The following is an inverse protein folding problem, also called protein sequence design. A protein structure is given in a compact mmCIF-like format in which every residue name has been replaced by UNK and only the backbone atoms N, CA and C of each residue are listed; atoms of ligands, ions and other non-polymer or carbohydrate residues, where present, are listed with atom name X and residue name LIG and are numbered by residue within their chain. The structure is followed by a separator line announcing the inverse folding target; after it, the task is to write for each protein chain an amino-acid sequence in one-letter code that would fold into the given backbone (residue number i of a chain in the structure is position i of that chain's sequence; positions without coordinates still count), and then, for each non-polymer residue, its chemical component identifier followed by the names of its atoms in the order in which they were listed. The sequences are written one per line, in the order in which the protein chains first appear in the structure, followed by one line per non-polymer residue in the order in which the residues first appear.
data_IF_253730106427
#
_entry.id   IF_253730106427
#
_cell.length_a   1.000
_cell.length_b   1.000
_cell.length_c   1.000
_cell.angle_alpha   90.00
_cell.angle_beta   90.00
_cell.angle_gamma   90.00
#
_symmetry.space_group_name_H-M   'P 1'
#
loop_
_entity.id
_entity.type
_entity.pdbx_description
1 polymer ?
#
# COMPACT_ATOMS: atom_id res chain seq x y z
N UNK A 1 -13.70 -13.30 -3.13
CA UNK A 1 -15.07 -14.03 -3.47
C UNK A 1 -14.70 -14.18 -5.10
N UNK A 2 -14.36 -13.22 -5.98
CA UNK A 2 -14.51 -12.97 -7.05
C UNK A 2 -13.92 -14.54 -8.07
N UNK A 3 -12.82 -14.40 -7.41
CA UNK A 3 -11.67 -15.43 -7.55
C UNK A 3 -12.07 -16.46 -7.34
N UNK A 4 -12.86 -17.16 -7.03
CA UNK A 4 -13.54 -18.59 -6.36
C UNK A 4 -14.57 -18.79 -7.70
N UNK A 5 -15.57 -17.41 -7.40
CA UNK A 5 -16.65 -17.68 -9.08
C UNK A 5 -15.69 -18.35 -10.24
N UNK A 6 -14.77 -17.55 -10.44
CA UNK A 6 -14.17 -17.73 -11.47
C UNK A 6 -14.16 -19.01 -11.83
N UNK A 7 -13.12 -19.74 -10.72
CA UNK A 7 -12.71 -21.04 -10.65
C UNK A 7 -14.13 -21.78 -10.96
N UNK A 8 -15.09 -21.54 -10.10
CA UNK A 8 -16.09 -22.71 -10.26
C UNK A 8 -16.40 -22.46 -11.43
N UNK A 9 -16.59 -21.20 -12.33
CA UNK A 9 -17.51 -20.91 -13.86
C UNK A 9 -16.57 -21.95 -14.73
N UNK A 10 -15.31 -21.80 -14.77
CA UNK A 10 -13.97 -22.09 -15.55
C UNK A 10 -13.32 -23.19 -15.54
N UNK A 11 -13.07 -23.55 -14.26
CA UNK A 11 -12.17 -24.68 -13.82
C UNK A 11 -13.22 -25.51 -13.18
N UNK A 12 -14.44 -26.10 -13.20
CA UNK A 12 -15.17 -27.23 -12.43
C UNK A 12 -14.84 -28.23 -11.56
N UNK A 13 -13.81 -28.65 -12.94
CA UNK A 13 -13.25 -29.91 -11.91
C UNK A 13 -11.80 -29.91 -11.05
N UNK A 14 -11.27 -28.39 -10.93
CA UNK A 14 -10.50 -28.17 -10.02
C UNK A 14 -11.04 -27.73 -8.66
N UNK A 15 -12.29 -26.83 -8.91
CA UNK A 15 -13.30 -26.51 -8.03
C UNK A 15 -13.84 -27.81 -7.33
N UNK A 16 -14.47 -28.67 -7.38
CA UNK A 16 -14.93 -30.12 -6.99
C UNK A 16 -14.06 -30.86 -6.44
N UNK A 17 -12.43 -30.65 -6.95
CA UNK A 17 -11.90 -31.29 -5.81
C UNK A 17 -11.06 -30.20 -4.58
N UNK A 18 -11.31 -29.18 -4.74
CA UNK A 18 -10.74 -28.34 -3.78
C UNK A 18 -11.32 -28.84 -2.76
N UNK A 19 -10.43 -28.09 -1.68
CA UNK A 19 -10.50 -29.22 -0.40
C UNK A 19 -10.67 -27.67 0.61
N UNK A 20 -10.28 -26.60 0.23
CA UNK A 20 -10.06 -25.42 1.06
C UNK A 20 -9.53 -23.96 0.00
N UNK A 21 -9.93 -22.95 0.06
CA UNK A 21 -9.97 -21.84 -0.71
C UNK A 21 -8.44 -21.20 0.81
N UNK A 22 -7.64 -20.58 0.10
CA UNK A 22 -7.18 -20.21 1.21
C UNK A 22 -6.50 -18.95 0.79
N UNK A 23 -5.59 -17.80 1.41
CA UNK A 23 -5.08 -16.66 1.14
C UNK A 23 -3.30 -17.19 0.86
N UNK A 24 -2.42 -16.97 0.55
CA UNK A 24 -1.25 -16.77 0.60
C UNK A 24 -0.52 -17.03 1.86
N UNK A 25 -0.82 -16.30 2.62
CA UNK A 25 -0.24 -16.31 4.52
C UNK A 25 -0.85 -17.69 5.09
N UNK A 26 -3.06 -17.69 5.03
CA UNK A 26 -3.33 -19.07 5.27
C UNK A 26 -2.66 -20.45 4.56
N UNK A 27 -2.13 -20.76 3.88
CA UNK A 27 -1.81 -21.53 2.38
C UNK A 27 -0.51 -21.64 3.25
N UNK A 28 0.66 -20.88 3.90
CA UNK A 28 2.00 -21.22 4.43
C UNK A 28 1.76 -21.75 5.25
N UNK A 29 0.71 -20.81 6.70
CA UNK A 29 0.45 -21.53 7.76
C UNK A 29 -0.42 -23.04 8.09
N UNK A 30 -0.85 -23.47 6.78
CA UNK A 30 -1.40 -24.41 6.78
C UNK A 30 0.04 -25.79 6.37
N UNK A 31 0.74 -25.25 5.27
CA UNK A 31 1.66 -26.23 5.30
C UNK A 31 2.85 -26.25 6.40
N UNK A 32 2.62 -25.69 7.43
CA UNK A 32 3.84 -25.75 8.61
C UNK A 32 2.68 -26.46 9.26
N UNK A 33 1.30 -26.20 9.33
CA UNK A 33 1.37 -26.68 11.04
C UNK A 33 -0.33 -28.21 10.46
N UNK A 34 -0.58 -28.35 9.40
CA UNK A 34 -1.79 -28.89 8.99
C UNK A 34 -3.21 -28.13 9.61
N UNK A 35 -3.02 -26.96 10.29
CA UNK A 35 -3.87 -26.20 10.67
C UNK A 35 -4.64 -25.37 9.59
N UNK A 36 -5.89 -25.09 8.68
CA UNK A 36 -6.35 -24.15 8.20
C UNK A 36 -7.39 -22.76 9.05
N UNK A 37 -6.47 -21.85 9.01
CA UNK A 37 -6.64 -20.38 9.45
C UNK A 37 -6.51 -19.21 8.44
N UNK A 38 -7.11 -18.32 8.57
CA UNK A 38 -6.87 -16.94 8.16
C UNK A 38 -7.05 -15.93 9.27
N UNK A 39 -6.55 -14.79 9.26
CA UNK A 39 -6.35 -13.59 10.19
C UNK A 39 -7.71 -13.04 9.96
N UNK A 40 -8.33 -12.50 10.75
CA UNK A 40 -9.29 -11.29 10.81
C UNK A 40 -9.50 -10.25 9.64
N UNK A 41 -8.48 -9.45 9.52
CA UNK A 41 -8.07 -8.50 8.67
C UNK A 41 -8.02 -9.36 7.03
N UNK A 42 -7.95 -9.88 6.93
CA UNK A 42 -7.56 -10.65 5.53
C UNK A 42 -8.89 -11.29 5.43
N UNK A 43 -9.19 -12.01 5.94
CA UNK A 43 -10.71 -12.83 6.50
C UNK A 43 -11.71 -12.27 5.53
N UNK A 44 -11.86 -10.95 6.63
CA UNK A 44 -13.04 -10.35 6.27
C UNK A 44 -12.61 -9.55 5.20
N UNK A 45 -11.62 -9.19 4.66
CA UNK A 45 -11.58 -8.00 3.34
C UNK A 45 -11.72 -9.51 2.32
N UNK A 46 -11.13 -10.23 1.97
CA UNK A 46 -10.72 -11.07 0.70
C UNK A 46 -12.29 -12.20 0.87
N UNK A 47 -12.73 -12.30 1.79
CA UNK A 47 -13.89 -13.41 1.93
C UNK A 47 -14.84 -13.03 1.95
N UNK A 48 -15.16 -11.30 1.77
CA UNK A 48 -16.63 -10.48 1.65
C UNK A 48 -17.34 -10.95 0.81
N UNK A 49 -18.69 -11.40 1.29
CA UNK A 49 -19.39 -11.32 2.31
C UNK A 49 -19.61 -12.86 2.83
N UNK A 50 -18.73 -13.37 2.73
CA UNK A 50 -19.21 -14.92 3.26
C UNK A 50 -18.73 -15.14 4.32
N UNK A 51 -18.01 -14.14 5.09
CA UNK A 51 -17.97 -14.53 6.62
C UNK A 51 -18.59 -12.96 7.69
N UNK A 52 -19.57 -13.41 8.59
CA UNK A 52 -20.20 -12.52 9.65
C UNK A 52 -19.07 -11.71 10.50
N UNK A 53 -19.33 -10.38 10.02
CA UNK A 53 -18.23 -9.70 10.62
C UNK A 53 -17.90 -9.59 12.08
N UNK A 54 -18.99 -10.12 12.82
CA UNK A 54 -19.33 -10.22 14.80
C UNK A 54 -18.92 -11.19 14.94
N UNK A 55 -19.47 -12.64 13.77
CA UNK A 55 -18.87 -13.94 14.96
C UNK A 55 -17.92 -14.29 14.00
N UNK A 56 -17.25 -14.29 12.91
CA UNK A 56 -16.19 -14.62 12.18
C UNK A 56 -16.44 -16.27 12.01
N UNK A 57 -17.74 -16.21 11.28
CA UNK A 57 -18.20 -17.48 10.79
C UNK A 57 -19.12 -17.46 9.70
N UNK A 58 -18.36 -18.45 8.90
CA UNK A 58 -18.98 -18.28 7.37
C UNK A 58 -20.13 -17.99 7.30
N UNK A 59 -21.62 -17.88 6.94
CA UNK A 59 -22.48 -17.06 6.52
C UNK A 59 -23.48 -18.37 5.33
N UNK A 60 -23.57 -19.27 5.81
CA UNK A 60 -24.31 -20.72 4.57
C UNK A 60 -24.54 -19.89 3.47
N UNK A 61 -25.46 -18.39 3.48
CA UNK A 61 -26.49 -18.63 2.47
C UNK A 61 -25.98 -17.64 1.68
N UNK A 62 -24.49 -16.70 2.05
CA UNK A 62 -23.88 -16.18 1.40
C UNK A 62 -23.12 -17.51 0.44
N UNK A 63 -22.55 -17.70 1.39
CA UNK A 63 -22.04 -19.23 0.80
C UNK A 63 -22.28 -20.00 -0.73
N UNK A 64 -23.58 -20.16 -0.32
CA UNK A 64 -23.89 -21.23 -1.27
C UNK A 64 -23.68 -20.63 -2.97
N UNK A 65 -23.93 -19.27 -3.04
CA UNK A 65 -23.62 -19.24 -4.42
C UNK A 65 -21.79 -19.80 -5.00
N UNK A 66 -21.08 -19.50 -3.93
CA UNK A 66 -19.61 -19.37 -4.27
C UNK A 66 -18.80 -20.66 -4.00
N UNK A 67 -19.46 -20.95 -2.66
CA UNK A 67 -18.40 -22.41 -1.98
C UNK A 67 -19.12 -22.76 -0.80
N UNK A 68 -18.63 -24.00 -0.46
CA UNK A 68 -19.54 -25.02 0.67
C UNK A 68 -18.86 -23.74 2.07
N UNK A 69 -19.16 -23.96 2.95
CA UNK A 69 -18.93 -23.29 4.28
C UNK A 69 -17.82 -24.00 4.91
N UNK A 70 -17.50 -25.62 4.56
CA UNK A 70 -16.54 -25.83 5.16
C UNK A 70 -15.08 -25.74 4.32
N UNK A 71 -15.20 -25.25 3.04
CA UNK A 71 -14.35 -25.03 2.15
C UNK A 71 -13.46 -23.70 2.61
N UNK A 72 -14.23 -22.93 3.27
CA UNK A 72 -13.57 -21.70 4.21
C UNK A 72 -12.28 -21.92 5.23
N UNK A 73 -11.45 -21.45 5.39
CA UNK A 73 -11.01 -20.81 6.88
C UNK A 73 -11.47 -20.48 8.18
N UNK A 74 -10.66 -20.98 9.85
CA UNK A 74 -11.26 -20.45 10.42
C UNK A 74 -10.90 -18.86 10.77
N UNK A 75 -11.59 -18.53 11.33
CA UNK A 75 -10.84 -17.03 11.50
C UNK A 75 -10.77 -16.45 12.21
N UNK A 76 -8.98 -16.30 12.96
CA UNK A 76 -8.91 -16.05 14.24
C UNK A 76 -7.92 -14.68 14.25
N UNK A 77 -7.42 -14.07 15.00
CA UNK A 77 -6.45 -12.54 14.93
C UNK A 77 -5.11 -13.31 14.62
N UNK A 78 -4.44 -12.18 13.68
CA UNK A 78 -3.23 -12.25 13.15
C UNK A 78 -2.20 -12.83 14.34
N UNK A 79 -2.03 -12.93 15.56
CA UNK A 79 -0.68 -13.25 16.18
C UNK A 79 -1.88 -14.31 17.14
N UNK A 80 -2.64 -15.08 17.47
CA UNK A 80 -3.20 -16.43 17.89
C UNK A 80 -2.44 -17.19 16.94
N UNK A 81 -1.98 -18.05 17.24
CA UNK A 81 -1.41 -19.48 17.22
C UNK A 81 -2.09 -20.41 16.64
N UNK A 82 -1.65 -20.20 15.34
CA UNK A 82 -2.31 -21.39 13.66
C UNK A 82 -1.99 -22.96 14.34
N UNK A 83 -0.61 -23.27 14.70
CA UNK A 83 -0.34 -24.25 15.37
C UNK A 83 1.18 -24.74 15.63
N UNK A 84 1.67 -25.29 15.60
CA UNK A 84 3.24 -26.11 15.34
C UNK A 84 3.91 -26.70 14.36
N UNK A 85 5.18 -26.21 13.79
CA UNK A 85 5.96 -26.83 12.70
C UNK A 85 5.74 -28.33 13.06
N UNK A 86 5.35 -29.20 12.14
CA UNK A 86 5.11 -30.76 11.79
C UNK A 86 5.80 -31.26 11.40
N UNK A 87 6.69 -32.54 12.17
CA UNK A 87 7.78 -33.24 11.42
C UNK A 87 7.87 -33.61 9.76
N UNK A 88 7.00 -33.45 9.31
CA UNK A 88 6.69 -33.38 7.70
C UNK A 88 7.47 -32.09 7.50
N UNK A 89 6.67 -30.78 7.75
CA UNK A 89 7.39 -29.25 7.49
C UNK A 89 8.46 -29.21 7.81
N UNK A 90 9.15 -29.72 9.06
CA UNK A 90 10.18 -29.35 9.77
C UNK A 90 11.41 -30.32 8.41
N UNK A 91 10.80 -31.09 7.67
CA UNK A 91 12.00 -32.51 7.10
C UNK A 91 12.16 -31.17 5.32
N UNK A 92 11.05 -30.71 4.87
CA UNK A 92 10.74 -29.67 4.14
C UNK A 92 11.79 -28.46 3.96
N UNK A 93 11.37 -27.80 5.42
CA UNK A 93 12.15 -26.63 5.22
C UNK A 93 13.33 -25.92 6.31
N UNK A 94 13.49 -27.63 7.23
CA UNK A 94 15.01 -27.10 8.06
C UNK A 94 14.68 -26.56 9.21
N UNK A 95 12.98 -26.56 9.27
CA UNK A 95 12.47 -25.54 10.72
C UNK A 95 12.71 -26.47 11.58
N UNK A 96 12.59 -26.15 12.81
CA UNK A 96 12.71 -27.36 14.02
C UNK A 96 11.17 -27.50 14.30
N UNK A 97 10.75 -29.11 14.57
CA UNK A 97 9.87 -29.28 14.63
C UNK A 97 9.25 -28.72 15.80
N UNK A 98 7.91 -28.26 16.13
CA UNK A 98 7.27 -27.68 17.39
C UNK A 98 7.63 -26.30 17.63
N UNK A 99 8.48 -25.70 16.55
CA UNK A 99 8.32 -24.32 16.82
C UNK A 99 6.98 -23.51 16.39
N UNK A 100 6.06 -22.46 17.46
CA UNK A 100 5.09 -22.09 17.71
C UNK A 100 5.22 -21.44 15.80
N UNK A 101 3.91 -21.48 15.07
CA UNK A 101 3.55 -20.76 13.80
C UNK A 101 1.93 -19.75 14.27
N UNK A 102 2.34 -18.70 13.85
CA UNK A 102 1.15 -17.69 14.16
C UNK A 102 0.27 -17.62 12.91
N UNK A 103 -0.88 -17.38 12.90
CA UNK A 103 -1.57 -17.02 11.67
C UNK A 103 -1.40 -16.29 10.81
N UNK A 104 -0.38 -15.19 11.18
CA UNK A 104 0.10 -14.63 10.00
C UNK A 104 -1.36 -13.45 9.55
N UNK A 105 -0.68 -12.55 8.48
CA UNK A 105 -1.06 -11.54 7.54
C UNK A 105 -0.78 -11.42 5.74
N UNK A 106 -1.41 -10.38 5.19
CA UNK A 106 -0.59 -10.15 4.16
C UNK A 106 0.21 -9.09 4.33
N UNK A 107 1.01 -9.02 3.32
CA UNK A 107 2.61 -8.02 2.95
C UNK A 107 2.06 -6.90 3.60
N UNK A 108 0.85 -6.12 2.98
CA UNK A 108 0.47 -4.55 2.97
C UNK A 108 0.39 -4.52 5.09
N UNK A 109 -0.32 -5.41 5.70
CA UNK A 109 -0.62 -5.27 6.67
C UNK A 109 0.16 -5.16 7.83
N UNK A 110 1.38 -6.44 7.32
CA UNK A 110 2.82 -6.94 8.23
C UNK A 110 3.52 -5.28 8.11
N UNK A 111 3.47 -4.66 6.84
CA UNK A 111 4.41 -3.56 6.37
C UNK A 111 3.75 -2.28 7.21
N UNK A 112 2.35 -1.96 7.69
CA UNK A 112 1.99 -1.15 7.79
C UNK A 112 2.64 -1.68 9.49
N UNK A 113 2.25 -2.28 10.25
CA UNK A 113 3.01 -2.53 11.20
C UNK A 113 4.59 -2.23 11.72
N UNK A 114 5.34 -3.00 10.77
CA UNK A 114 6.45 -2.26 10.84
C UNK A 114 6.63 -0.78 10.15
N UNK A 115 5.89 -0.14 10.01
CA UNK A 115 5.91 1.49 10.43
C UNK A 115 4.69 2.04 11.11
N UNK A 116 4.15 1.52 12.12
CA UNK A 116 3.99 1.82 13.82
C UNK A 116 2.88 2.27 13.27
N UNK A 117 1.89 1.30 12.60
CA UNK A 117 0.70 1.78 12.34
C UNK A 117 -0.03 0.57 13.09
N UNK A 118 -0.02 1.13 14.90
CA UNK A 118 -0.66 0.33 16.03
C UNK A 118 -1.48 0.96 16.33
N UNK A 119 -1.62 2.58 16.36
CA UNK A 119 -2.70 3.22 17.03
C UNK A 119 -3.24 4.27 15.97
N UNK A 120 -4.50 4.78 16.46
CA UNK A 120 -5.14 5.82 15.71
C UNK A 120 -4.31 6.94 15.69
N UNK A 121 -4.29 7.52 13.86
CA UNK A 121 -3.63 8.40 13.56
C UNK A 121 -2.07 8.36 13.10
N UNK A 122 -1.86 6.97 13.55
CA UNK A 122 -0.55 7.07 12.63
C UNK A 122 -0.60 5.86 11.29
N UNK A 123 -0.04 6.89 10.26
CA UNK A 123 0.05 6.38 8.61
C UNK A 123 1.40 6.12 8.53
N UNK A 124 1.21 4.87 7.34
CA UNK A 124 2.34 4.17 6.49
C UNK A 124 1.67 4.73 4.95
N UNK A 125 3.22 5.32 4.28
CA UNK A 125 2.63 5.00 2.88
C UNK A 125 3.64 4.62 1.97
N UNK A 126 2.97 4.01 1.37
CA UNK A 126 3.78 2.49 0.77
C UNK A 126 4.58 3.13 -0.66
N UNK A 127 5.69 3.44 -1.08
CA UNK A 127 6.59 4.27 -1.99
C UNK A 127 7.05 2.63 -3.23
N UNK A 128 5.72 1.82 -3.23
CA UNK A 128 6.02 0.81 -4.54
C UNK A 128 5.86 1.34 -5.58
N UNK A 129 5.87 0.12 -6.80
CA UNK A 129 5.41 0.63 -8.18
C UNK A 129 3.72 1.41 -8.30
N UNK A 130 3.19 1.08 -7.15
CA UNK A 130 2.15 2.33 -7.07
C UNK A 130 2.61 2.37 -5.52
N UNK A 131 1.22 3.55 -5.34
CA UNK A 131 1.79 4.03 -4.26
C UNK A 131 0.12 3.57 -3.05
N UNK A 132 0.35 2.99 -1.95
CA UNK A 132 -0.33 2.64 -1.36
C UNK A 132 -0.63 2.91 0.06
N UNK A 133 -1.57 3.45 1.23
CA UNK A 133 -1.19 3.91 2.48
C UNK A 133 -2.46 3.25 3.22
N UNK A 134 -2.38 3.39 4.16
CA UNK A 134 -2.99 2.51 5.17
C UNK A 134 -3.07 3.63 7.01
N UNK A 135 -4.07 4.28 7.25
CA UNK A 135 -4.48 5.30 8.33
C UNK A 135 -5.19 5.02 9.38
N UNK A 136 -4.17 4.12 10.83
CA UNK A 136 -5.43 3.66 11.78
C UNK A 136 -6.79 4.29 12.30
N UNK A 137 -7.69 4.03 12.21
CA UNK A 137 -8.63 5.43 12.95
C UNK A 137 -8.86 3.89 14.00
N UNK A 138 -9.91 5.15 15.10
CA UNK A 138 -11.07 4.42 15.81
C UNK A 138 -12.27 3.84 15.55
N UNK A 139 -12.71 3.98 14.07
CA UNK A 139 -14.06 3.61 13.84
C UNK A 139 -13.36 3.22 12.41
N UNK A 140 -15.05 2.38 11.66
CA UNK A 140 -14.97 2.21 10.47
C UNK A 140 -15.24 3.52 10.02
N UNK A 141 -15.16 4.16 8.86
CA UNK A 141 -15.37 5.29 8.09
C UNK A 141 -16.28 4.98 6.97
N UNK A 142 -17.56 5.71 6.81
CA UNK A 142 -18.22 5.36 5.84
C UNK A 142 -17.99 6.48 4.16
N UNK A 143 -16.86 5.59 4.09
CA UNK A 143 -17.02 6.56 2.37
C UNK A 143 -16.39 4.84 1.42
N UNK A 144 -16.91 5.49 -0.19
CA UNK A 144 -17.02 4.01 -0.45
C UNK A 144 -15.41 4.59 -1.69
N UNK A 145 -15.08 5.58 -1.26
CA UNK A 145 -13.55 6.05 -2.45
C UNK A 145 -12.35 5.32 -1.63
N UNK A 146 -12.95 5.06 -0.40
CA UNK A 146 -11.87 4.27 0.53
C UNK A 146 -11.91 2.93 0.81
N UNK A 147 -10.79 2.00 0.82
CA UNK A 147 -11.17 0.84 1.67
C UNK A 147 -11.04 0.53 3.36
N UNK A 148 -11.82 0.12 3.72
CA UNK A 148 -12.11 0.65 5.30
C UNK A 148 -12.38 -1.13 6.16
N UNK A 149 -11.31 -1.33 6.77
CA UNK A 149 -11.33 -3.11 7.31
C UNK A 149 -11.37 -2.43 8.93
N UNK A 150 -11.65 -3.75 9.56
CA UNK A 150 -11.36 -3.80 10.86
C UNK A 150 -9.61 -4.41 10.81
N UNK A 151 -8.70 -3.81 11.31
CA UNK A 151 -7.33 -3.23 11.10
C UNK A 151 -6.17 -4.83 12.07
N UNK A 152 -5.79 -5.53 11.84
CA UNK A 152 -4.71 -6.44 12.03
C UNK A 152 -4.87 -6.09 13.96
N UNK A 153 -4.67 -4.96 14.26
CA UNK A 153 -4.29 -4.71 15.88
C UNK A 153 -5.89 -4.51 16.15
N UNK A 154 -5.95 -5.69 17.30
CA UNK A 154 -7.13 -5.80 18.05
C UNK A 154 -7.84 -4.36 18.49
N UNK A 155 -9.58 -4.02 18.23
CA UNK A 155 -10.19 -2.50 18.24
C UNK A 155 -9.64 -1.83 17.61
N UNK A 156 -8.18 -1.73 15.99
CA UNK A 156 -8.49 -0.61 15.39
C UNK A 156 -8.91 -0.97 14.52
N UNK A 157 -9.12 0.24 13.74
CA UNK A 157 -9.65 0.01 12.14
C UNK A 157 -8.85 0.30 11.46
N UNK A 158 -8.67 0.78 10.15
CA UNK A 158 -8.14 1.45 8.95
C UNK A 158 -8.98 1.87 8.23
N UNK A 159 -8.36 2.81 7.33
CA UNK A 159 -8.71 3.48 6.12
C UNK A 159 -7.87 3.18 5.28
N UNK A 160 -7.91 2.72 4.17
CA UNK A 160 -7.23 2.88 2.98
C UNK A 160 -7.10 3.41 1.41
N UNK A 161 -5.77 3.76 1.04
CA UNK A 161 -6.05 4.66 -0.12
C UNK A 161 -5.22 4.25 -0.84
N UNK A 162 -4.88 4.76 -2.44
CA UNK A 162 -3.74 4.49 -3.36
C UNK A 162 -4.27 4.92 -4.42
N UNK A 163 -2.98 5.42 -4.93
CA UNK A 163 -2.80 5.39 -6.78
C UNK A 163 -2.22 4.43 -7.54
N UNK A 164 -2.42 4.19 -8.52
CA UNK A 164 -2.35 3.11 -9.44
C UNK A 164 -0.73 3.25 -9.76
N UNK A 165 -0.21 4.83 -10.02
CA UNK A 165 1.36 5.05 -10.60
C UNK A 165 1.85 5.32 -9.79
N UNK A 166 3.17 4.93 -9.23
CA UNK A 166 4.49 5.58 -8.25
C UNK A 166 5.62 5.37 -9.11
N UNK A 167 6.22 4.13 -7.80
CA UNK A 167 7.43 3.40 -8.83
C UNK A 167 7.58 3.35 -10.32
N UNK A 168 6.27 2.92 -10.24
CA UNK A 168 6.18 2.45 -11.69
C UNK A 168 5.95 3.46 -13.12
N UNK A 169 5.50 4.95 -12.58
CA UNK A 169 5.98 5.72 -13.26
C UNK A 169 7.60 6.20 -13.48
N UNK A 170 8.37 6.72 -12.46
CA UNK A 170 9.30 6.73 -12.58
C UNK A 170 10.41 5.68 -13.27
N UNK A 171 10.17 4.62 -13.08
CA UNK A 171 10.80 3.29 -13.90
C UNK A 171 10.14 3.73 -15.96
N UNK A 172 9.02 4.46 -15.46
CA UNK A 172 8.42 4.75 -17.40
C UNK A 172 9.32 5.58 -17.83
N UNK A 173 9.48 7.03 -16.92
CA UNK A 173 10.43 7.98 -16.89
C UNK A 173 12.11 7.46 -17.62
N UNK A 174 12.36 6.40 -16.77
CA UNK A 174 13.80 5.67 -16.73
C UNK A 174 14.22 5.03 -18.13
N UNK A 175 13.09 4.23 -18.47
CA UNK A 175 13.10 3.54 -19.36
C UNK A 175 12.55 4.36 -20.97
N UNK A 176 12.10 5.24 -21.09
CA UNK A 176 11.47 6.27 -22.18
C UNK A 176 12.23 7.58 -22.07
N UNK A 177 12.47 7.91 -21.35
CA UNK A 177 12.89 9.33 -21.64
C UNK A 177 14.86 9.67 -20.86
N UNK A 178 14.99 8.66 -20.28
CA UNK A 178 16.28 8.65 -20.00
C UNK A 178 17.25 7.38 -19.83
N UNK A 179 16.89 6.88 -21.20
CA UNK A 179 17.63 5.21 -21.23
C UNK A 179 19.43 5.99 -21.61
N UNK A 180 19.57 7.10 -21.92
CA UNK A 180 21.09 7.25 -21.25
C UNK A 180 21.94 7.12 -19.84
N UNK A 181 20.60 7.45 -19.10
CA UNK A 181 21.16 7.17 -17.68
C UNK A 181 21.61 5.56 -17.36
N UNK A 182 20.57 4.27 -17.97
CA UNK A 182 20.93 3.16 -18.12
C UNK A 182 21.76 2.66 -18.73
N UNK A 183 22.47 3.27 -19.67
CA UNK A 183 23.80 3.06 -20.12
C UNK A 183 24.31 3.31 -19.61
N UNK A 184 24.51 4.35 -18.70
CA UNK A 184 25.89 5.03 -17.84
C UNK A 184 25.59 4.29 -17.09
N UNK A 185 25.14 3.37 -15.69
CA UNK A 185 24.56 2.76 -15.32
C UNK A 185 25.32 1.31 -15.29
N UNK A 186 25.48 0.71 -16.52
CA UNK A 186 26.03 0.06 -17.37
C UNK A 186 27.67 0.02 -16.98
N UNK A 187 28.22 0.86 -17.37
CA UNK A 187 29.49 1.69 -17.44
C UNK A 187 30.16 2.13 -16.00
N UNK A 188 29.44 2.70 -15.30
CA UNK A 188 29.65 3.01 -14.08
C UNK A 188 29.35 2.61 -13.08
N UNK A 189 28.22 1.60 -13.05
CA UNK A 189 28.01 1.08 -11.73
C UNK A 189 27.13 2.04 -10.87
N UNK A 190 26.70 3.42 -11.17
CA UNK A 190 25.91 4.28 -10.91
C UNK A 190 24.82 4.08 -11.07
N UNK A 191 23.69 3.74 -10.06
CA UNK A 191 22.39 3.62 -10.33
C UNK A 191 21.72 4.71 -11.06
N UNK A 192 20.76 4.34 -12.24
CA UNK A 192 20.46 5.38 -13.04
C UNK A 192 19.15 5.94 -12.62
N UNK A 193 18.36 5.85 -11.21
CA UNK A 193 17.88 6.56 -10.66
C UNK A 193 18.41 7.92 -10.39
N UNK A 194 19.60 7.55 -9.83
CA UNK A 194 20.80 8.58 -9.23
C UNK A 194 20.92 9.42 -9.92
N UNK A 195 21.55 8.84 -10.94
CA UNK A 195 22.06 9.74 -12.00
C UNK A 195 20.58 10.42 -12.99
N UNK A 196 19.50 9.98 -13.03
CA UNK A 196 18.40 11.22 -13.61
C UNK A 196 18.01 12.30 -12.54
N UNK A 197 18.44 11.69 -11.40
CA UNK A 197 18.55 13.27 -10.15
C UNK A 197 18.96 14.06 -10.74
N UNK A 198 20.25 14.58 -11.26
CA UNK A 198 21.16 15.59 -11.93
C UNK A 198 20.30 16.67 -12.12
N UNK A 199 20.45 17.51 -11.32
CA UNK A 199 20.17 18.96 -11.63
C UNK A 199 18.26 18.78 -11.29
N UNK A 200 17.88 18.08 -11.04
CA UNK A 200 16.37 18.02 -10.70
C UNK A 200 15.73 18.33 -9.95
N UNK A 201 17.05 18.58 -8.76
CA UNK A 201 16.45 19.77 -7.64
C UNK A 201 16.71 21.43 -7.81
N UNK A 202 17.82 21.74 -8.56
CA UNK A 202 17.50 22.95 -9.90
C UNK A 202 16.04 23.54 -9.95
N UNK A 203 15.15 22.29 -10.46
CA UNK A 203 14.22 23.08 -11.01
C UNK A 203 13.52 23.45 -9.75
N UNK A 204 12.71 24.84 -9.71
CA UNK A 204 11.66 24.90 -9.01
C UNK A 204 10.53 24.54 -8.41
N UNK A 205 9.90 24.39 -7.48
CA UNK A 205 9.08 24.38 -6.82
C UNK A 205 7.71 24.25 -7.65
N UNK A 206 6.89 23.13 -8.20
CA UNK A 206 5.48 23.55 -9.23
C UNK A 206 6.09 23.65 -10.96
N UNK A 207 7.58 22.70 -11.22
CA UNK A 207 8.51 22.60 -12.05
C UNK A 207 7.77 23.95 -13.26
N UNK A 208 8.42 25.02 -12.93
CA UNK A 208 7.93 26.32 -13.74
C UNK A 208 6.42 26.32 -14.54
N UNK A 209 5.58 25.61 -14.08
CA UNK A 209 4.23 25.27 -14.48
C UNK A 209 3.55 24.16 -15.28
N UNK A 210 4.40 23.39 -15.20
CA UNK A 210 4.19 21.86 -15.91
C UNK A 210 3.76 21.28 -14.64
N UNK A 211 2.28 20.55 -15.18
CA UNK A 211 1.76 19.57 -13.86
C UNK A 211 1.70 18.17 -14.43
N UNK A 212 2.00 17.45 -13.99
CA UNK A 212 1.82 15.81 -14.56
C UNK A 212 0.78 15.42 -13.49
N UNK A 213 -0.51 14.73 -14.41
CA UNK A 213 -1.54 14.08 -13.46
C UNK A 213 -1.00 12.66 -13.96
N UNK A 214 -0.57 11.95 -12.54
CA UNK A 214 0.12 10.96 -13.12
C UNK A 214 -0.69 9.38 -13.26
N UNK A 215 -2.13 9.30 -14.32
CA UNK A 215 -2.46 8.17 -14.17
C UNK A 215 -2.71 7.28 -15.03
N UNK A 216 -1.13 7.01 -15.60
CA UNK A 216 -0.54 6.26 -16.53
C UNK A 216 -1.20 5.00 -16.72
N UNK A 217 -2.10 4.70 -15.85
CA UNK A 217 -2.29 2.98 -15.65
C UNK A 217 -3.83 2.88 -14.91
N UNK A 218 -4.69 3.89 -15.33
CA UNK A 218 -5.79 4.37 -15.00
C UNK A 218 -5.83 4.95 -12.87
N UNK A 219 -6.36 5.26 -12.76
CA UNK A 219 -6.84 5.67 -11.27
C UNK A 219 -6.98 4.91 -10.24
N UNK A 220 -6.90 4.70 -8.26
CA UNK A 220 -7.74 4.57 -7.92
C UNK A 220 -8.14 5.44 -7.22
N UNK A 221 -8.05 5.72 -5.58
CA UNK A 221 -8.55 6.80 -4.97
C UNK A 221 -8.45 8.56 -5.49
N UNK A 222 -9.54 9.12 -5.13
CA UNK A 222 -10.55 9.15 -4.97
C UNK A 222 -11.46 8.96 -6.32
N UNK A 223 -10.73 8.59 -7.65
CA UNK A 223 -11.82 8.66 -8.89
C UNK A 223 -12.23 7.08 -9.18
N UNK A 224 -11.31 6.18 -9.07
CA UNK A 224 -11.50 4.62 -9.00
C UNK A 224 -12.07 4.77 -10.61
N UNK A 225 -11.23 5.21 -11.76
CA UNK A 225 -11.45 5.01 -12.90
C UNK A 225 -10.33 4.32 -14.02
N UNK A 226 -10.68 3.36 -14.01
CA UNK A 226 -9.23 2.43 -14.82
C UNK A 226 -9.21 2.92 -16.11
N UNK A 227 -10.25 3.76 -16.56
CA UNK A 227 -9.94 4.73 -18.45
C UNK A 227 -9.28 5.88 -17.77
N UNK A 228 -8.88 6.41 -16.72
CA UNK A 228 -7.99 7.74 -16.71
C UNK A 228 -6.52 7.03 -17.44
N UNK A 229 -6.25 8.54 -17.91
CA UNK A 229 -4.51 8.92 -18.58
C UNK A 229 -3.84 9.81 -18.12
N UNK A 230 -3.20 9.68 -17.97
CA UNK A 230 -1.52 10.43 -18.06
C UNK A 230 -1.52 11.75 -18.95
N UNK A 231 -1.68 12.76 -17.81
CA UNK A 231 -1.05 14.38 -18.79
C UNK A 231 -0.41 14.73 -18.22
N UNK A 232 0.02 15.90 -19.33
CA UNK A 232 1.13 16.96 -19.20
C UNK A 232 0.64 17.74 -19.21
N UNK A 233 0.27 18.61 -18.40
CA UNK A 233 -0.74 19.90 -18.46
C UNK A 233 0.45 21.14 -18.20
N UNK A 234 0.60 22.14 -19.49
CA UNK A 234 1.10 23.74 -19.56
C UNK A 234 2.86 23.16 -19.99
N UNK A 235 2.97 22.18 -20.78
CA UNK A 235 4.19 21.80 -21.34
C UNK A 235 4.67 23.45 -22.41
N UNK A 236 5.73 24.00 -22.48
CA UNK A 236 6.18 24.82 -22.96
C UNK A 236 7.64 24.54 -23.76
N UNK A 237 8.23 25.36 -24.59
CA UNK A 237 9.22 24.97 -25.32
C UNK A 237 10.64 25.20 -24.20
N UNK A 238 10.29 25.68 -22.92
CA UNK A 238 10.98 26.07 -22.16
C UNK A 238 11.59 25.32 -20.88
N UNK A 239 10.71 24.05 -20.56
CA UNK A 239 10.69 23.01 -20.43
C UNK A 239 12.10 21.76 -20.64
N UNK A 240 12.77 21.18 -19.88
CA UNK A 240 13.70 19.89 -20.39
C UNK A 240 12.93 18.69 -19.58
N UNK A 241 13.69 17.63 -19.84
CA UNK A 241 13.60 16.36 -19.23
C UNK A 241 13.01 16.50 -18.03
N UNK A 242 14.35 17.59 -17.16
CA UNK A 242 14.50 17.48 -16.00
C UNK A 242 13.14 18.11 -15.10
N UNK A 243 12.41 18.83 -15.72
CA UNK A 243 11.09 19.66 -15.65
C UNK A 243 9.98 18.60 -15.81
N UNK A 244 9.72 17.81 -16.27
CA UNK A 244 9.24 16.39 -16.94
C UNK A 244 9.43 15.70 -15.64
N UNK A 245 10.65 14.72 -15.11
CA UNK A 245 10.50 14.37 -14.43
C UNK A 245 10.29 14.72 -12.66
N UNK A 246 10.81 16.46 -12.34
CA UNK A 246 10.49 16.63 -11.37
C UNK A 246 8.72 16.83 -11.50
N UNK A 247 8.49 17.07 -12.82
CA UNK A 247 6.70 17.31 -12.30
C UNK A 247 6.12 15.97 -12.46
N UNK A 248 6.11 14.64 -12.80
CA UNK A 248 5.81 13.63 -12.52
C UNK A 248 6.50 13.48 -10.59
N UNK A 249 7.64 13.57 -9.81
CA UNK A 249 7.37 13.58 -8.80
C UNK A 249 6.43 14.37 -8.03
N UNK A 250 6.30 15.63 -8.07
CA UNK A 250 5.36 16.51 -7.49
C UNK A 250 3.85 15.71 -8.06
N UNK A 251 3.60 15.38 -8.79
CA UNK A 251 2.36 14.54 -9.47
C UNK A 251 2.02 13.49 -8.45
N UNK A 252 2.61 13.05 -8.72
CA UNK A 252 2.43 11.98 -7.64
C UNK A 252 1.85 12.57 -6.10
N UNK A 253 2.86 13.26 -5.50
CA UNK A 253 2.68 14.03 -4.12
C UNK A 253 1.35 15.03 -4.25
N UNK A 254 0.66 15.39 -5.20
CA UNK A 254 -0.62 16.09 -5.39
C UNK A 254 -1.58 14.74 -5.20
N UNK A 255 -1.59 13.75 -5.69
CA UNK A 255 -2.26 12.24 -5.52
C UNK A 255 -2.57 11.92 -4.08
N UNK A 256 -0.69 12.10 -3.55
CA UNK A 256 -0.89 11.63 -1.79
C UNK A 256 -1.22 12.73 -1.15
N UNK A 257 -1.11 14.09 -1.24
CA UNK A 257 -2.27 15.05 -0.85
C UNK A 257 -3.49 15.11 -0.98
N UNK A 258 -4.08 15.22 -1.73
CA UNK A 258 -5.55 14.93 -2.55
C UNK A 258 -5.96 13.69 -1.49
N UNK A 259 -5.56 12.72 -1.65
CA UNK A 259 -5.99 11.36 -0.53
C UNK A 259 -5.70 11.51 0.58
N UNK A 260 -4.85 12.26 1.75
CA UNK A 260 -4.60 12.71 2.88
C UNK A 260 -6.00 13.47 3.32
N UNK A 261 -6.23 14.91 2.38
CA UNK A 261 -7.52 15.22 2.83
C UNK A 261 -8.64 15.02 2.56
N UNK A 262 -9.01 13.87 1.78
CA UNK A 262 -10.24 12.77 1.79
C UNK A 262 -10.38 12.10 3.10
N UNK A 263 -9.08 11.85 3.38
CA UNK A 263 -8.98 10.41 4.74
C UNK A 263 -9.75 11.81 6.09
N UNK A 264 -9.02 12.97 6.09
CA UNK A 264 -9.67 13.75 6.93
C UNK A 264 -10.40 15.10 7.29
N UNK A 265 -11.13 14.41 6.12
CA UNK A 265 -12.42 15.27 5.83
C UNK A 265 -13.46 14.50 6.31
N UNK A 266 -13.17 13.24 7.52
CA UNK A 266 -14.35 12.71 8.06
C UNK A 266 -13.52 12.73 9.55
N UNK A 267 -14.82 12.69 10.25
CA UNK A 267 -15.26 13.31 11.92
C UNK A 267 -14.25 12.62 12.50
N UNK A 268 -13.62 13.18 13.45
CA UNK A 268 -12.33 12.29 14.24
C UNK A 268 -11.28 11.42 13.31
N UNK A 269 -10.83 11.48 12.38
CA UNK A 269 -9.77 11.30 11.94
C UNK A 269 -8.94 12.22 11.84
N UNK A 270 -7.77 11.63 12.18
CA UNK A 270 -6.73 12.73 12.12
C UNK A 270 -5.69 11.87 11.70
N UNK A 271 -4.11 13.02 11.45
CA UNK A 271 -3.09 12.05 10.57
C UNK A 271 -1.93 12.95 11.54
N UNK A 272 -1.70 12.02 12.34
CA UNK A 272 -0.27 12.85 13.81
C UNK A 272 0.77 12.17 13.05
N UNK A 273 0.93 11.36 12.83
CA UNK A 273 2.09 10.85 12.04
C UNK A 273 2.38 9.77 10.93
N UNK A 274 3.29 10.21 9.87
CA UNK A 274 3.04 9.35 8.69
C UNK A 274 4.67 8.59 8.24
N UNK A 275 4.67 7.72 8.24
CA UNK A 275 6.04 6.73 7.82
C UNK A 275 5.72 6.41 6.12
N UNK A 276 7.07 6.80 5.78
CA UNK A 276 6.93 6.35 4.74
C UNK A 276 7.87 4.74 4.44
N UNK A 277 7.10 4.50 3.38
CA UNK A 277 8.14 3.30 3.46
C UNK A 277 8.03 2.58 1.94
N UNK A 278 8.79 1.41 1.39
CA UNK A 278 9.13 0.94 0.10
C UNK A 278 10.56 1.73 -0.40
N UNK A 279 10.73 1.20 -1.98
CA UNK A 279 11.76 1.34 -2.41
C UNK A 279 12.18 2.89 -2.88
N UNK A 280 10.65 3.52 -2.98
CA UNK A 280 10.71 5.26 -3.96
C UNK A 280 11.27 5.62 -2.18
N UNK A 281 11.57 5.63 -0.97
CA UNK A 281 12.03 6.32 -0.19
C UNK A 281 13.57 6.50 -0.17
N UNK A 282 14.34 5.53 -1.07
CA UNK A 282 15.67 6.06 -1.63
C UNK A 282 15.58 6.97 -2.51
N UNK A 283 14.74 7.71 -2.52
CA UNK A 283 14.86 9.54 -3.27
C UNK A 283 14.93 9.93 -2.42
N UNK A 284 15.05 10.45 -2.03
CA UNK A 284 15.35 12.01 -0.77
C UNK A 284 14.57 12.75 -1.54
N UNK A 285 15.06 13.67 -2.72
CA UNK A 285 14.31 14.52 -3.55
C UNK A 285 13.09 14.13 -3.13
N UNK A 286 12.57 12.91 -3.73
CA UNK A 286 10.88 12.96 -4.08
C UNK A 286 10.08 13.35 -2.63
N UNK A 287 11.27 12.34 -1.36
CA UNK A 287 10.20 12.41 -0.11
C UNK A 287 10.46 13.67 0.52
N UNK A 288 11.30 14.75 -0.05
CA UNK A 288 11.23 15.92 0.44
C UNK A 288 9.96 17.14 -0.12
N UNK A 289 9.78 16.41 -1.65
CA UNK A 289 8.64 17.16 -2.61
C UNK A 289 7.36 16.53 -2.02
N UNK A 290 7.36 15.55 -1.26
CA UNK A 290 5.95 14.74 -1.07
C UNK A 290 6.11 16.00 0.84
N UNK A 291 6.95 15.73 1.41
CA UNK A 291 6.71 17.22 2.82
C UNK A 291 6.32 18.00 2.61
N UNK A 292 7.03 19.09 1.55
CA UNK A 292 7.08 19.99 0.54
C UNK A 292 5.25 19.83 0.25
N UNK A 293 4.31 19.40 -0.19
CA UNK A 293 3.50 19.28 -0.97
C UNK A 293 2.63 19.47 0.28
N UNK A 294 2.85 17.91 0.72
CA UNK A 294 1.46 17.97 2.12
C UNK A 294 1.61 18.65 3.11
N UNK A 295 2.94 19.71 3.32
CA UNK A 295 3.22 20.38 4.60
C UNK A 295 3.15 20.06 5.59
N UNK A 296 3.42 18.32 5.76
CA UNK A 296 3.43 17.13 7.01
C UNK A 296 5.16 16.56 6.99
N UNK A 297 5.10 16.43 8.42
CA UNK A 297 6.41 16.00 8.36
C UNK A 297 6.71 13.98 7.90
N UNK A 298 7.88 13.67 6.81
CA UNK A 298 7.43 12.13 6.34
C UNK A 298 8.55 11.52 7.04
N UNK A 299 8.29 10.82 8.03
CA UNK A 299 9.44 10.18 8.28
C UNK A 299 9.71 8.53 7.81
N UNK A 300 10.83 8.14 7.82
CA UNK A 300 11.26 6.34 7.04
C UNK A 300 11.81 6.23 8.43
N UNK A 301 11.67 4.96 8.32
CA UNK A 301 12.03 3.80 9.25
C UNK A 301 13.86 3.82 9.52
N UNK A 302 14.11 3.31 10.53
CA UNK A 302 15.87 3.00 10.57
C UNK A 302 15.89 1.85 9.60
N UNK A 303 14.48 0.43 10.27
CA UNK A 303 14.67 -0.42 9.84
C UNK A 303 13.86 -1.03 8.46
N UNK A 304 14.21 -0.95 7.10
CA UNK A 304 13.99 -0.64 6.42
C UNK A 304 13.30 -1.69 5.71
N UNK A 305 13.05 -3.18 5.95
CA UNK A 305 13.01 -4.73 5.69
C UNK A 305 11.33 -4.53 5.14
N UNK A 306 10.78 -3.87 5.71
CA UNK A 306 9.17 -4.07 5.27
C UNK A 306 8.35 -5.03 6.20
N UNK A 307 7.38 -5.77 5.29
CA UNK A 307 6.86 -6.47 5.35
C UNK A 307 7.43 -7.77 6.59
N UNK A 308 8.18 -8.66 6.24
CA UNK A 308 9.16 -9.43 6.95
C UNK A 308 9.41 -8.75 8.38
N UNK A 309 10.26 -7.88 8.93
CA UNK A 309 9.80 -7.07 10.01
C UNK A 309 8.16 -7.01 10.55
N UNK A 310 7.60 -6.67 10.59
CA UNK A 310 6.29 -6.59 11.31
C UNK A 310 5.81 -7.95 11.05
N UNK A 311 6.27 -9.27 10.38
CA UNK A 311 5.68 -9.83 10.88
C UNK A 311 6.39 -10.87 12.12
N UNK A 312 7.80 -10.74 11.97
CA UNK A 312 8.83 -10.87 13.19
C UNK A 312 8.03 -10.47 14.32
N UNK A 313 7.76 -8.89 14.45
CA UNK A 313 6.98 -8.59 15.48
C UNK A 313 5.96 -9.13 15.62
N UNK A 314 4.89 -9.43 15.19
CA UNK A 314 3.71 -9.97 15.11
C UNK A 314 3.77 -11.91 15.97
N UNK A 315 5.09 -12.30 15.28
CA UNK A 315 5.14 -13.54 16.10
C UNK A 315 5.76 -13.49 16.98
N UNK A 316 6.63 -12.47 17.89
CA UNK A 316 7.47 -12.11 18.85
C UNK A 316 5.59 -11.67 19.66
N UNK A 317 5.10 -10.82 19.25
CA UNK A 317 3.44 -11.37 20.06
C UNK A 317 2.86 -12.01 20.36
N UNK A 318 2.81 -12.92 19.53
CA UNK A 318 2.10 -14.15 19.67
C UNK A 318 2.59 -15.14 20.30
N UNK A 319 3.99 -15.43 20.58
CA UNK A 319 4.77 -16.39 21.41
C UNK A 319 4.77 -15.06 22.91
N UNK A 320 4.04 -14.28 22.70
CA UNK A 320 4.75 -13.43 24.28
C UNK A 320 6.14 -13.19 24.97
N UNK A 321 6.69 -12.93 23.84
CA UNK A 321 8.50 -12.78 24.26
C UNK A 321 8.89 -11.69 24.54
N UNK A 322 9.62 -11.54 25.60
CA UNK A 322 9.55 -10.23 26.61
C UNK A 322 9.21 -8.96 25.85
N UNK A 323 9.23 -8.13 26.12
CA UNK A 323 8.61 -6.69 25.73
C UNK A 323 8.30 -7.04 24.15
N UNK A 324 7.44 -8.07 24.18
CA UNK A 324 6.61 -7.65 22.86
C UNK A 324 4.82 -8.58 23.44
N UNK A 325 4.50 -7.73 24.35
CA UNK A 325 3.94 -8.42 25.44
C UNK A 325 2.43 -7.64 24.52
N UNK A 326 2.20 -7.04 24.00
CA UNK A 326 0.77 -6.78 23.19
C UNK A 326 1.18 -5.74 21.47
N UNK A 327 0.63 -5.65 20.75
CA UNK A 327 0.61 -4.15 19.76
C UNK A 327 1.26 -2.90 20.29
N UNK A 328 0.99 -2.44 21.42
CA UNK A 328 1.21 -1.03 21.68
C UNK A 328 2.91 -1.15 22.06
N UNK A 329 3.28 -2.31 22.55
CA UNK A 329 5.08 -2.47 22.89
C UNK A 329 5.35 -2.80 21.42
N UNK A 330 5.27 -2.39 20.38
CA UNK A 330 5.57 -2.67 19.61
C UNK A 330 6.53 -1.28 18.75
N UNK A 331 6.04 -0.09 19.36
CA UNK A 331 6.07 1.37 19.32
C UNK A 331 7.57 1.99 19.76
N UNK A 332 7.99 1.04 20.57
CA UNK A 332 9.34 1.21 21.12
C UNK A 332 10.73 0.41 20.06
N UNK A 333 9.94 -0.60 19.52
CA UNK A 333 10.88 -1.06 18.94
C UNK A 333 10.72 -0.57 16.81
N UNK A 334 10.41 0.57 17.04
CA UNK A 334 10.05 1.23 15.84
C UNK A 334 10.88 2.58 15.98
N UNK A 335 11.93 2.75 15.19
CA UNK A 335 12.43 3.99 15.16
C UNK A 335 12.88 4.55 13.75
N UNK A 336 13.03 5.77 14.16
CA UNK A 336 12.33 6.80 12.95
C UNK A 336 13.72 7.11 12.52
N UNK A 337 14.09 7.13 11.64
CA UNK A 337 15.39 7.16 10.51
C UNK A 337 15.77 8.34 10.12
N UNK A 338 15.43 9.08 8.85
CA UNK A 338 15.63 10.37 8.39
C UNK A 338 13.88 10.99 8.35
N UNK A 339 14.09 12.06 8.65
CA UNK A 339 12.99 13.10 9.14
C UNK A 339 12.79 14.35 7.93
N UNK A 340 11.71 14.11 6.97
CA UNK A 340 11.75 14.93 6.14
C UNK A 340 10.69 15.91 6.39
N UNK A 341 11.11 17.48 6.92
CA UNK A 341 10.44 18.71 7.41
C UNK A 341 9.88 19.27 6.38
N UNK A 342 8.40 19.58 6.37
CA UNK A 342 8.17 21.03 5.28
C UNK A 342 8.53 22.06 5.27
N UNK A 343 8.82 22.83 4.07
CA UNK A 343 9.23 23.82 3.88
C UNK A 343 8.14 24.86 3.74
N UNK A 344 7.68 25.26 4.27
CA UNK A 344 6.35 26.17 4.31
C UNK A 344 6.44 27.41 3.60
N UNK A 345 7.64 27.88 2.87
CA UNK A 345 7.60 28.77 1.65
C UNK A 345 7.16 27.96 0.24
N UNK A 346 8.15 26.70 0.84
CA UNK A 346 7.47 25.62 -0.58
C UNK A 346 5.99 25.04 -0.66
N UNK A 347 5.34 24.91 0.18
CA UNK A 347 4.08 24.60 0.64
C UNK A 347 3.17 25.41 0.06
N UNK A 348 3.69 27.17 0.23
CA UNK A 348 2.71 27.93 -0.01
C UNK A 348 2.70 27.82 -1.75
N UNK A 349 3.97 27.94 -2.29
CA UNK A 349 3.99 27.48 -4.26
C UNK A 349 3.33 26.51 -4.37
N UNK A 350 3.42 25.24 -4.06
CA UNK A 350 2.69 24.24 -4.51
C UNK A 350 0.85 23.75 -4.41
N UNK A 351 0.37 24.75 -2.91
CA UNK A 351 -1.18 24.92 -2.95
C UNK A 351 -1.39 25.70 -4.32
N UNK A 352 -1.04 26.20 -4.71
CA UNK A 352 -1.53 27.12 -6.33
C UNK A 352 -1.34 25.85 -7.24
N UNK A 353 -0.60 25.22 -6.97
CA UNK A 353 -0.41 23.96 -8.58
C UNK A 353 -1.58 23.12 -7.84
N UNK A 354 -1.14 22.52 -6.83
CA UNK A 354 -2.38 21.29 -5.99
C UNK A 354 -4.22 21.89 -6.43
N UNK A 355 -4.07 22.79 -6.35
CA UNK A 355 -5.78 23.48 -6.92
C UNK A 355 -6.23 23.63 -8.10
N UNK A 356 -5.10 23.64 -9.43
CA UNK A 356 -4.94 23.58 -10.65
C UNK A 356 -5.26 21.87 -10.50
N UNK A 357 -4.47 20.93 -10.01
CA UNK A 357 -4.19 19.21 -10.43
C UNK A 357 -5.23 18.89 -10.01
N UNK A 358 -6.16 19.57 -8.75
CA UNK A 358 -7.40 18.96 -8.24
C UNK A 358 -8.23 19.24 -9.32
N UNK A 359 -8.21 20.10 -10.40
CA UNK A 359 -9.67 20.37 -11.20
C UNK A 359 -9.22 19.86 -12.70
N UNK A 360 -7.94 18.46 -12.56
CA UNK A 360 -7.39 18.50 -13.95
C UNK A 360 -7.70 16.91 -14.49
N UNK A 361 -8.45 16.62 -13.44
CA UNK A 361 -9.07 14.95 -13.86
C UNK A 361 -10.61 15.50 -14.37
N UNK A 362 -10.98 16.01 -13.73
CA UNK A 362 -13.07 16.85 -14.00
C UNK A 362 -12.35 17.01 -15.16
N UNK A 363 -11.84 18.36 -15.49
CA UNK A 363 -11.97 18.84 -16.44
C UNK A 363 -11.44 17.79 -17.88
N UNK A 364 -11.00 16.63 -17.53
CA UNK A 364 -10.20 16.03 -18.83
C UNK A 364 -11.27 14.37 -19.41
N UNK A 365 -11.11 14.08 -17.78
CA UNK A 365 -12.24 12.62 -17.88
C UNK A 365 -13.22 12.23 -19.28
N UNK A 366 -14.12 13.35 -19.32
CA UNK A 366 -14.92 12.77 -20.91
C UNK A 366 -13.75 12.63 -21.59
N UNK A 367 -12.80 13.28 -21.89
CA UNK A 367 -12.27 13.31 -23.41
C UNK A 367 -11.38 12.16 -22.95
N UNK A 368 -10.59 11.61 -22.12
CA UNK A 368 -9.41 10.34 -21.75
C UNK A 368 -11.02 9.31 -22.10
N UNK A 369 -12.00 9.23 -21.72
CA UNK A 369 -13.43 7.87 -21.80
C UNK A 369 -13.39 7.65 -23.27
N UNK A 370 -13.64 8.92 -24.57
CA UNK A 370 -13.58 9.17 -25.85
C UNK A 370 -12.48 8.67 -26.44
N UNK A 371 -11.15 8.38 -25.85
CA UNK A 371 -10.20 7.94 -26.73
C UNK A 371 -10.16 6.34 -26.26
N UNK A 372 -10.50 5.73 -25.36
CA UNK A 372 -10.47 4.60 -25.02
C UNK A 372 -12.03 3.49 -25.87
N UNK A 373 -13.18 4.23 -25.88
CA UNK A 373 -14.45 3.56 -26.62
C UNK A 373 -13.93 3.10 -27.76
N UNK A 374 -13.64 3.97 -28.66
CA UNK A 374 -12.51 3.18 -29.97
C UNK A 374 -11.42 2.22 -30.03
N UNK A 375 -10.97 1.50 -28.76
CA UNK A 375 -10.20 0.36 -28.90
C UNK A 375 -11.35 -1.15 -28.10
#
# INVERSE_FOLDING_TARGET
MPKILWIKNNEPEVYARTYKFLTGSSFLAAKLTDNYVVDRFLGLASFNPLYDPKTWRPVPELCAPVCRPDQLAKVQEATDLAGYVTEAAAKETGLAPGTPVITGTDDSGAEAISAGVVEPGKMMIQFGSSIYMILGTRHLVDDERLWREQFIVPGLCDISAGTNTGGSLTKWYRDELFSDALEQEKKTGIDAYQLMLEGVDQVPPGSDGLITLPYFAGERTPVNDPLACGILFGLTISHTRRHLYRSALEGVAYSIQQQLRLMESHEDVSIDQIFAVGGGVNNALWMQIVADVTGREINTPDVTVGASYGDAMMAAVGVRHPGFENFSCLVQHIKTGTVYKPDFKKYKIYQKYQAIYDKLYDSTCELMHMMTEEQ
#
